data_IF_058145063298
#
_entry.id   IF_058145063298
#
_cell.length_a   1.000
_cell.length_b   1.000
_cell.length_c   1.000
_cell.angle_alpha   90.00
_cell.angle_beta   90.00
_cell.angle_gamma   90.00
#
_symmetry.space_group_name_H-M   'P 1'
#
loop_
_entity.id
_entity.type
_entity.pdbx_description
1 polymer ?
#
# COMPACT_ATOMS: atom_id res chain seq x y z
N UNK A 1 -3.62 14.09 -15.79
CA UNK A 1 -3.56 14.29 -14.47
C UNK A 1 -2.59 15.81 -14.26
N UNK A 2 -3.56 16.80 -13.98
CA UNK A 2 -2.82 18.30 -13.97
C UNK A 2 -1.77 18.50 -12.92
N UNK A 3 -0.89 18.77 -13.02
CA UNK A 3 0.31 19.43 -11.67
C UNK A 3 -0.29 19.40 -10.40
N UNK A 4 -1.14 20.39 -10.21
CA UNK A 4 -2.08 20.93 -9.40
C UNK A 4 -2.34 19.88 -8.54
N UNK A 5 -3.23 18.98 -8.98
CA UNK A 5 -3.98 18.32 -8.61
C UNK A 5 -3.15 16.55 -8.40
N UNK A 6 -2.38 16.48 -8.73
CA UNK A 6 -1.34 15.47 -8.62
C UNK A 6 -0.56 15.86 -7.14
N UNK A 7 0.01 17.33 -7.31
CA UNK A 7 0.53 17.32 -5.84
C UNK A 7 -0.85 17.38 -5.05
N UNK A 8 -1.33 17.84 -4.85
CA UNK A 8 -2.85 17.77 -3.99
C UNK A 8 -3.26 16.35 -3.22
N UNK A 9 -3.19 15.45 -4.21
CA UNK A 9 -3.06 14.37 -3.91
C UNK A 9 -2.24 13.48 -3.14
N UNK A 10 -0.90 13.86 -3.50
CA UNK A 10 0.12 13.51 -2.76
C UNK A 10 -0.07 13.76 -1.26
N UNK A 11 -0.09 15.53 -1.50
CA UNK A 11 -0.03 15.60 0.29
C UNK A 11 -1.28 15.54 1.18
N UNK A 12 -2.34 15.04 0.50
CA UNK A 12 -3.27 14.25 1.19
C UNK A 12 -2.51 12.91 1.66
N UNK A 13 -1.62 12.16 0.81
CA UNK A 13 -1.47 11.08 0.88
C UNK A 13 -0.17 11.09 2.24
N UNK A 14 0.68 12.05 2.02
CA UNK A 14 1.50 12.59 3.28
C UNK A 14 1.00 13.13 4.72
N UNK A 15 -0.06 13.82 4.60
CA UNK A 15 -0.91 14.42 5.55
C UNK A 15 -1.55 12.51 6.45
N UNK A 16 -2.05 11.71 5.56
CA UNK A 16 -2.26 10.55 5.97
C UNK A 16 -1.11 9.82 6.78
N UNK A 17 -0.09 9.64 5.80
CA UNK A 17 0.89 9.37 6.62
C UNK A 17 1.49 9.55 8.14
N UNK A 18 1.60 11.06 8.20
CA UNK A 18 2.13 11.76 9.15
C UNK A 18 1.26 11.24 10.17
N UNK A 19 -0.06 11.50 10.48
CA UNK A 19 -1.24 11.74 11.08
C UNK A 19 -1.01 9.98 12.01
N UNK A 20 -0.90 9.37 10.77
CA UNK A 20 -1.10 7.73 11.07
C UNK A 20 0.66 7.22 12.19
N UNK A 21 1.42 7.81 11.48
CA UNK A 21 2.79 8.19 12.91
C UNK A 21 2.54 8.37 14.15
N UNK A 22 1.79 9.26 13.81
CA UNK A 22 1.47 9.81 15.66
C UNK A 22 0.62 9.07 16.06
N UNK A 23 -0.26 8.65 15.46
CA UNK A 23 -1.82 7.67 16.02
C UNK A 23 -1.14 6.63 16.27
N UNK A 24 -0.18 5.77 15.95
CA UNK A 24 0.32 4.47 15.85
C UNK A 24 1.72 4.12 17.66
N UNK A 25 1.54 5.63 17.87
CA UNK A 25 2.27 5.79 19.59
C UNK A 25 0.65 5.31 20.69
N UNK A 26 -0.40 5.56 20.48
CA UNK A 26 -1.50 5.06 21.27
C UNK A 26 -2.34 3.94 20.74
N UNK A 27 -1.78 3.64 19.49
CA UNK A 27 -3.16 2.68 18.82
C UNK A 27 -1.92 0.53 19.36
N UNK A 28 -2.98 0.20 18.88
CA UNK A 28 -2.52 -1.42 18.79
C UNK A 28 -1.18 -1.62 17.44
N UNK A 29 -0.04 -2.37 17.71
CA UNK A 29 0.59 -2.28 17.13
C UNK A 29 0.47 -2.76 15.87
N UNK A 30 -0.18 -3.39 15.54
CA UNK A 30 -0.56 -4.02 14.32
C UNK A 30 -1.33 -3.29 13.29
N UNK A 31 -1.72 -2.14 13.94
CA UNK A 31 -2.06 -0.90 12.83
C UNK A 31 -0.99 -0.23 12.42
N UNK A 32 0.13 -0.27 12.54
CA UNK A 32 1.07 -0.24 11.87
C UNK A 32 1.36 -0.42 10.17
N UNK A 33 2.02 -1.76 10.21
CA UNK A 33 2.03 -2.72 9.19
C UNK A 33 1.12 -2.10 8.25
N UNK A 34 -0.85 -2.26 8.68
CA UNK A 34 -1.47 -1.96 8.16
C UNK A 34 -1.84 -0.63 7.62
N UNK A 35 -1.42 0.42 8.08
CA UNK A 35 -0.98 1.47 7.32
C UNK A 35 -0.21 1.79 6.37
N UNK A 36 1.23 1.29 6.53
CA UNK A 36 1.75 0.92 5.57
C UNK A 36 1.39 0.38 4.10
N UNK A 37 0.71 -0.86 4.48
CA UNK A 37 0.32 -1.46 3.23
C UNK A 37 -1.20 -0.33 2.90
N UNK A 38 -1.94 0.14 3.38
CA UNK A 38 -3.37 0.91 3.02
C UNK A 38 -2.49 2.30 1.81
N UNK A 39 -1.31 2.90 3.08
CA UNK A 39 -0.63 3.97 2.32
C UNK A 39 -0.11 3.40 1.32
N UNK A 40 0.83 2.47 0.38
CA UNK A 40 1.07 1.69 -0.52
C UNK A 40 -0.14 1.49 -1.60
N UNK A 41 -1.38 1.04 -1.19
CA UNK A 41 -2.44 0.87 -2.50
C UNK A 41 -2.78 2.46 -2.82
N UNK A 42 -3.29 3.24 -1.55
CA UNK A 42 -3.04 4.71 -2.32
C UNK A 42 -2.39 5.62 -2.90
N UNK A 43 -0.82 4.97 -2.62
CA UNK A 43 0.03 5.74 -3.78
C UNK A 43 0.17 4.91 -5.21
N UNK A 44 -0.23 3.95 -5.42
CA UNK A 44 -0.63 2.92 -6.38
C UNK A 44 -1.70 3.67 -6.97
N UNK A 45 -2.60 4.11 -6.86
CA UNK A 45 -3.83 4.55 -7.36
C UNK A 45 -3.88 6.08 -7.66
N UNK A 46 -2.99 6.56 -6.94
CA UNK A 46 -2.32 8.17 -7.28
C UNK A 46 -1.18 8.23 -8.74
N UNK A 47 -0.66 6.87 -8.56
CA UNK A 47 0.38 6.92 -9.66
C UNK A 47 -0.84 6.30 -11.02
N UNK A 48 -1.65 5.56 -11.18
CA UNK A 48 -2.46 5.13 -11.55
C UNK A 48 -3.19 6.23 -12.83
N UNK A 49 -3.79 7.15 -11.75
CA UNK A 49 -4.58 8.42 -12.18
C UNK A 49 -3.56 9.19 -12.45
N UNK A 50 -2.31 9.08 -12.43
CA UNK A 50 -1.03 10.07 -13.30
C UNK A 50 -1.27 9.57 -14.60
N UNK A 51 -1.15 8.05 -14.66
CA UNK A 51 -1.16 7.40 -16.14
C UNK A 51 0.55 7.05 -15.90
N UNK A 52 0.63 6.75 -15.09
CA UNK A 52 1.68 5.55 -14.28
C UNK A 52 1.52 4.62 -13.72
N UNK A 53 0.10 3.53 -14.51
CA UNK A 53 -0.20 2.19 -14.32
C UNK A 53 0.59 1.30 -14.87
N UNK A 54 1.02 0.24 -14.05
CA UNK A 54 1.57 -0.78 -14.84
C UNK A 54 1.12 -2.65 -14.14
N UNK A 55 1.20 -3.22 -15.05
CA UNK A 55 0.83 -4.36 -14.17
C UNK A 55 1.32 -4.90 -13.08
N UNK A 56 2.54 -4.73 -12.49
CA UNK A 56 3.58 -5.11 -11.48
C UNK A 56 2.82 -3.95 -10.29
N UNK A 57 2.50 -2.61 -10.52
CA UNK A 57 1.45 -2.06 -9.46
C UNK A 57 0.22 -2.32 -9.21
N UNK A 58 -0.88 -2.89 -10.22
CA UNK A 58 -1.65 -3.49 -10.44
C UNK A 58 -1.94 -4.55 -9.51
N UNK A 59 -0.63 -5.64 -9.68
CA UNK A 59 -0.82 -7.01 -8.67
C UNK A 59 -0.81 -6.66 -7.48
N UNK A 60 0.14 -5.68 -7.36
CA UNK A 60 0.55 -5.03 -5.57
C UNK A 60 -0.88 -4.54 -4.92
N UNK A 61 -1.04 -3.64 -5.58
CA UNK A 61 -2.32 -3.31 -5.04
C UNK A 61 -3.52 -4.19 -4.73
N UNK A 62 -4.36 -4.72 -5.96
CA UNK A 62 -4.83 -5.97 -5.51
C UNK A 62 -5.02 -7.00 -4.67
N UNK A 63 -3.84 -7.54 -4.39
CA UNK A 63 -3.18 -8.21 -3.04
C UNK A 63 -3.54 -7.39 -1.78
N UNK A 64 -3.08 -6.55 -1.60
CA UNK A 64 -3.27 -5.53 -0.82
C UNK A 64 -4.69 -5.15 -0.02
N UNK A 65 -5.57 -4.76 -1.46
CA UNK A 65 -6.94 -4.50 -1.27
C UNK A 65 -7.75 -5.51 -0.98
N UNK A 66 -7.39 -6.70 -1.25
CA UNK A 66 -7.92 -8.00 -0.95
C UNK A 66 -7.37 -8.47 0.58
N UNK A 67 -6.34 -8.16 1.44
CA UNK A 67 -6.07 -8.50 2.08
C UNK A 67 -5.73 -7.47 3.48
N UNK A 68 -5.21 -6.75 3.13
CA UNK A 68 -5.53 -5.59 4.49
C UNK A 68 -6.39 -5.62 5.40
N UNK A 69 -7.64 -6.18 5.27
CA UNK A 69 -8.54 -6.04 6.62
C UNK A 69 -8.53 -7.65 7.31
N UNK A 70 -7.48 -8.07 7.36
CA UNK A 70 -7.17 -9.34 7.76
C UNK A 70 -6.35 -8.65 9.48
N UNK A 71 -6.01 -7.45 9.56
CA UNK A 71 -5.21 -7.10 10.70
C UNK A 71 -6.65 -6.87 11.67
N UNK A 72 -8.42 -6.90 11.34
CA UNK A 72 -9.18 -6.90 12.03
C UNK A 72 -9.60 -8.76 12.68
N UNK A 73 -8.64 -9.19 11.74
CA UNK A 73 -8.79 -11.21 12.33
C UNK A 73 -7.97 -10.74 13.70
N UNK A 74 -8.48 -12.08 14.67
CA UNK A 74 -7.67 -12.68 15.97
C UNK A 74 -6.32 -13.76 15.61
N UNK A 75 -6.75 -14.11 14.83
CA UNK A 75 -5.59 -14.78 13.89
C UNK A 75 -4.48 -14.63 13.68
N UNK A 76 -3.46 -15.41 13.00
CA UNK A 76 -2.26 -15.29 12.32
C UNK A 76 -2.02 -14.86 10.90
N UNK A 77 -3.42 -14.78 10.48
CA UNK A 77 -4.11 -14.30 8.87
C UNK A 77 -3.14 -12.71 8.79
N UNK A 78 -2.93 -11.40 9.34
CA UNK A 78 -2.81 -10.68 9.20
C UNK A 78 -1.20 -10.68 8.69
N UNK A 79 0.12 -11.83 9.50
CA UNK A 79 0.87 -12.11 9.10
C UNK A 79 1.11 -13.03 7.90
N UNK A 80 0.48 -13.81 7.82
CA UNK A 80 0.64 -14.56 6.34
C UNK A 80 0.00 -13.71 5.55
N UNK A 81 -0.71 -12.89 5.41
CA UNK A 81 -0.68 -11.51 4.14
C UNK A 81 0.19 -10.81 4.16
N UNK A 82 1.18 -9.97 4.94
CA UNK A 82 2.10 -9.27 5.25
C UNK A 82 3.29 -10.11 4.47
N UNK A 83 3.41 -11.56 5.20
CA UNK A 83 4.73 -12.36 4.08
C UNK A 83 3.86 -12.71 2.48
N UNK A 84 2.82 -13.12 2.38
CA UNK A 84 2.45 -13.26 1.06
C UNK A 84 2.42 -11.85 0.07
N UNK A 85 2.95 -10.96 0.62
CA UNK A 85 2.81 -9.34 -0.46
C UNK A 85 4.00 -9.57 -0.51
N UNK A 86 5.27 -9.75 0.43
CA UNK A 86 6.50 -9.88 0.35
C UNK A 86 6.90 -10.42 -1.39
N UNK A 87 6.22 -11.46 -1.37
CA UNK A 87 6.30 -12.35 -2.13
C UNK A 87 6.09 -12.29 -3.69
N UNK A 88 4.98 -11.74 -3.38
CA UNK A 88 4.54 -11.17 -4.69
C UNK A 88 5.27 -9.90 -5.34
N UNK A 89 5.63 -9.12 -4.18
CA UNK A 89 6.58 -8.08 -4.59
C UNK A 89 7.82 -8.69 -5.35
N UNK A 90 8.76 -9.57 -4.97
CA UNK A 90 9.34 -10.23 -5.36
C UNK A 90 9.24 -11.02 -6.54
N UNK A 91 7.88 -11.92 -7.10
CA UNK A 91 7.55 -12.49 -7.70
C UNK A 91 7.53 -11.49 -9.04
N UNK A 92 7.31 -10.01 -9.27
CA UNK A 92 6.91 -8.92 -9.67
C UNK A 92 8.30 -8.56 -10.12
N UNK A 93 8.76 -8.69 -9.61
CA UNK A 93 10.55 -8.29 -9.98
C UNK A 93 10.83 -8.62 -10.75
N UNK A 94 10.38 -10.44 -10.62
CA UNK A 94 10.93 -11.41 -12.04
C UNK A 94 10.74 -11.41 -13.36
N UNK A 95 9.50 -10.67 -12.85
CA UNK A 95 8.28 -10.62 -14.76
C UNK A 95 9.27 -9.31 -15.10
N UNK A 96 9.94 -8.44 -14.55
CA UNK A 96 10.62 -7.45 -15.07
C UNK A 96 11.99 -7.13 -15.43
N UNK A 97 13.17 -8.46 -15.16
CA UNK A 97 14.65 -8.28 -15.55
C UNK A 97 14.51 -8.13 -17.14
N UNK A 98 14.44 -7.32 -17.63
CA UNK A 98 14.85 -6.96 -19.15
C UNK A 98 14.36 -5.19 -19.08
N UNK A 99 15.44 -4.20 -19.37
CA UNK A 99 15.32 -3.35 -19.50
C UNK A 99 16.47 -2.55 -18.67
#
# INVERSE_FOLDING_TARGET
MEKAELERRVYELVGYMVTSGRNLLDETPAYGPFRLVDATSRLISILEEAGLSSPRLARIKEAIDQGKYSVMSPSSEFREFLEGLVLAYVEGLGEGGDG
#
